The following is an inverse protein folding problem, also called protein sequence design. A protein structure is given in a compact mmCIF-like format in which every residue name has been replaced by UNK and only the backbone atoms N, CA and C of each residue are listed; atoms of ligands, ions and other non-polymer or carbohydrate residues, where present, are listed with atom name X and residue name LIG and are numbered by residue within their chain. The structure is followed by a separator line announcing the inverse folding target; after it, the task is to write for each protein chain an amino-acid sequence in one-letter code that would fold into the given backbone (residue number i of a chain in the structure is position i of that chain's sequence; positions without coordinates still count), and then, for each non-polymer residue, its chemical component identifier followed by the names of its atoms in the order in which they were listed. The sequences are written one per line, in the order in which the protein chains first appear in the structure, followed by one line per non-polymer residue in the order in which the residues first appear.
data_IF_597674575601
#
_entry.id   IF_597674575601
#
_cell.length_a   1.000
_cell.length_b   1.000
_cell.length_c   1.000
_cell.angle_alpha   90.00
_cell.angle_beta   90.00
_cell.angle_gamma   90.00
#
_symmetry.space_group_name_H-M   'P 1'
#
loop_
_entity.id
_entity.type
_entity.pdbx_description
1 polymer ?
#
# COMPACT_ATOMS: atom_id res chain seq x y z
N UNK A 1 45.94 -27.51 -42.01
CA UNK A 1 45.57 -27.02 -41.10
C UNK A 1 44.18 -26.10 -41.67
N UNK A 2 43.04 -27.42 -41.04
CA UNK A 2 41.60 -27.22 -41.60
C UNK A 2 40.52 -26.77 -40.56
N UNK A 3 40.35 -25.29 -41.21
CA UNK A 3 39.08 -25.17 -39.48
C UNK A 3 37.55 -25.49 -40.03
N UNK A 4 37.37 -26.98 -40.54
CA UNK A 4 36.39 -26.70 -40.70
C UNK A 4 35.59 -28.04 -39.78
N UNK A 5 36.28 -28.68 -39.30
CA UNK A 5 35.97 -30.00 -38.15
C UNK A 5 35.44 -29.76 -36.83
N UNK A 6 35.37 -28.22 -36.71
CA UNK A 6 34.67 -28.08 -35.05
C UNK A 6 33.46 -26.90 -34.90
N UNK A 7 32.57 -27.69 -36.59
CA UNK A 7 31.29 -26.82 -36.37
C UNK A 7 30.11 -28.55 -36.50
N UNK A 8 30.27 -28.98 -35.45
CA UNK A 8 28.83 -29.92 -35.53
C UNK A 8 28.34 -29.54 -34.41
N UNK A 9 26.99 -29.41 -33.75
CA UNK A 9 26.35 -28.36 -32.99
C UNK A 9 26.16 -28.79 -31.48
N UNK A 10 26.95 -28.19 -30.94
CA UNK A 10 26.75 -28.53 -29.09
C UNK A 10 25.16 -27.80 -29.02
N UNK A 11 24.34 -28.26 -29.50
CA UNK A 11 22.42 -28.19 -29.72
C UNK A 11 21.93 -29.49 -29.38
N UNK A 12 22.65 -30.86 -29.42
CA UNK A 12 21.95 -32.18 -29.16
C UNK A 12 22.17 -32.79 -28.53
N UNK A 13 23.09 -32.11 -27.06
CA UNK A 13 23.78 -32.62 -26.30
C UNK A 13 23.64 -32.21 -24.81
N UNK A 14 22.40 -31.56 -24.59
CA UNK A 14 21.65 -31.22 -23.41
C UNK A 14 20.11 -31.13 -23.06
N UNK A 15 19.56 -32.57 -23.61
CA UNK A 15 18.66 -33.04 -22.85
C UNK A 15 18.35 -32.68 -21.79
N UNK A 16 17.53 -31.31 -21.10
CA UNK A 16 16.95 -31.37 -19.81
C UNK A 16 16.20 -30.10 -19.55
N UNK A 17 17.16 -28.48 -20.18
CA UNK A 17 15.93 -27.32 -20.10
C UNK A 17 15.55 -27.27 -21.10
N UNK A 18 14.60 -26.70 -21.27
CA UNK A 18 13.92 -26.12 -22.48
C UNK A 18 14.24 -24.84 -23.12
N UNK A 19 14.14 -24.73 -24.46
CA UNK A 19 15.33 -23.97 -24.94
C UNK A 19 14.57 -22.32 -24.62
N UNK A 20 15.77 -21.23 -24.92
CA UNK A 20 14.44 -19.71 -24.46
C UNK A 20 13.67 -19.64 -25.08
N UNK A 21 13.80 -20.20 -26.79
CA UNK A 21 12.56 -19.71 -27.33
C UNK A 21 11.09 -20.45 -26.96
N UNK A 22 11.46 -21.94 -26.54
CA UNK A 22 10.03 -23.11 -26.15
C UNK A 22 9.75 -22.19 -25.01
N UNK A 23 10.43 -21.58 -23.80
CA UNK A 23 9.78 -21.15 -22.72
C UNK A 23 8.81 -20.04 -23.25
N UNK A 24 9.31 -18.96 -23.98
CA UNK A 24 8.68 -17.74 -24.08
C UNK A 24 7.28 -18.19 -24.84
N UNK A 25 7.70 -18.96 -26.16
CA UNK A 25 6.35 -19.76 -26.88
C UNK A 25 5.40 -20.46 -26.17
N UNK A 26 5.84 -21.31 -24.75
CA UNK A 26 4.92 -21.94 -23.61
C UNK A 26 3.89 -20.57 -22.84
N UNK A 27 5.04 -19.49 -22.47
CA UNK A 27 4.22 -18.52 -21.67
C UNK A 27 3.60 -17.76 -22.83
N UNK A 28 3.69 -17.48 -23.60
CA UNK A 28 2.70 -16.79 -24.59
C UNK A 28 1.48 -17.32 -24.80
N UNK A 29 1.48 -18.73 -25.15
CA UNK A 29 0.42 -19.80 -25.23
C UNK A 29 -0.64 -19.69 -23.98
N UNK A 30 0.10 -19.63 -22.48
CA UNK A 30 -0.16 -19.72 -21.29
C UNK A 30 -1.04 -17.86 -21.55
N UNK A 31 -0.43 -17.16 -21.44
CA UNK A 31 -0.89 -15.75 -21.21
C UNK A 31 -2.09 -15.32 -21.71
N UNK A 32 -2.56 -16.27 -23.40
CA UNK A 32 -3.43 -16.07 -24.64
C UNK A 32 -4.70 -16.75 -23.85
N UNK A 33 -4.51 -17.80 -22.59
CA UNK A 33 -5.92 -18.90 -21.71
C UNK A 33 -6.19 -17.78 -20.54
N UNK A 34 -5.68 -16.77 -20.11
CA UNK A 34 -5.81 -16.38 -18.74
C UNK A 34 -6.97 -14.99 -18.90
N UNK A 35 -7.72 -15.17 -18.10
CA UNK A 35 -8.63 -14.26 -17.57
C UNK A 35 -8.43 -13.66 -16.62
N UNK A 36 -8.56 -12.43 -16.99
CA UNK A 36 -8.13 -11.06 -16.06
C UNK A 36 -8.98 -10.36 -15.03
N UNK A 37 -9.95 -10.92 -15.11
CA UNK A 37 -11.58 -10.42 -14.33
C UNK A 37 -10.87 -10.73 -12.40
N UNK A 38 -11.08 -11.81 -12.61
CA UNK A 38 -11.11 -12.38 -10.96
C UNK A 38 -9.78 -11.25 -10.45
N UNK A 39 -8.40 -11.24 -11.19
CA UNK A 39 -7.15 -10.63 -10.54
C UNK A 39 -7.22 -8.99 -10.97
N UNK A 40 -8.23 -8.66 -11.53
CA UNK A 40 -8.56 -6.99 -11.54
C UNK A 40 -9.11 -6.82 -10.07
N UNK A 41 -10.21 -7.90 -9.58
CA UNK A 41 -11.09 -7.79 -8.73
C UNK A 41 -10.14 -8.02 -6.91
N UNK A 42 -8.92 -8.95 -7.35
CA UNK A 42 -8.46 -9.11 -6.25
C UNK A 42 -7.25 -7.70 -6.14
N UNK A 43 -6.72 -7.29 -7.30
CA UNK A 43 -6.21 -6.37 -6.81
C UNK A 43 -6.49 -4.68 -6.82
N UNK A 44 -8.52 -4.47 -6.71
CA UNK A 44 -8.89 -3.59 -6.48
C UNK A 44 -8.97 -3.79 -5.17
N UNK A 45 -9.41 -4.93 -3.86
CA UNK A 45 -9.51 -5.11 -2.86
C UNK A 45 -8.15 -4.68 -2.23
N UNK A 46 -7.45 -5.30 -3.17
CA UNK A 46 -5.68 -4.84 -2.36
C UNK A 46 -5.45 -3.66 -2.45
N UNK A 47 -5.77 -2.30 -3.53
CA UNK A 47 -5.28 -1.41 -3.76
C UNK A 47 -6.07 0.08 -2.51
N UNK A 48 -7.32 -1.17 -2.06
CA UNK A 48 -7.72 -0.26 -0.92
C UNK A 48 -7.22 0.38 0.07
N UNK A 49 -6.01 -0.66 0.45
CA UNK A 49 -5.32 -0.67 1.61
C UNK A 49 -4.45 1.19 1.08
N UNK A 50 -3.55 1.17 -0.01
CA UNK A 50 -2.62 1.93 -0.32
C UNK A 50 -3.67 3.17 -0.30
N UNK A 51 -5.03 3.46 -0.87
CA UNK A 51 -5.87 4.48 -0.83
C UNK A 51 -6.28 4.76 0.67
N UNK A 52 -5.95 3.80 1.59
CA UNK A 52 -6.21 4.01 3.22
C UNK A 52 -5.34 4.97 3.38
N UNK A 53 -3.81 4.42 3.29
CA UNK A 53 -2.53 4.99 3.54
C UNK A 53 -2.57 6.48 3.04
N UNK A 54 -3.01 6.56 1.69
CA UNK A 54 -2.99 8.19 0.91
C UNK A 54 -4.04 8.69 1.95
N UNK A 55 -4.76 8.57 2.69
CA UNK A 55 -5.79 9.11 3.41
C UNK A 55 -5.59 9.76 4.97
N UNK A 56 -4.70 8.58 5.39
CA UNK A 56 -3.98 9.20 6.59
C UNK A 56 -3.00 9.76 6.24
N UNK A 57 -1.44 9.98 5.40
CA UNK A 57 -0.84 10.50 5.09
C UNK A 57 -1.26 12.01 4.84
N UNK A 58 -2.85 12.63 4.21
CA UNK A 58 -3.29 13.67 4.13
C UNK A 58 -4.19 14.19 4.91
N UNK A 59 -4.93 13.31 5.81
CA UNK A 59 -5.82 13.91 6.99
C UNK A 59 -4.93 14.96 7.52
N UNK A 60 -3.71 15.18 8.19
CA UNK A 60 -3.03 15.83 9.04
C UNK A 60 -3.32 17.46 8.59
N UNK A 61 -3.22 17.59 7.35
CA UNK A 61 -3.64 19.02 6.26
C UNK A 61 -4.58 19.87 7.14
N UNK A 62 -6.09 18.87 6.84
CA UNK A 62 -7.07 19.81 7.02
C UNK A 62 -7.24 19.84 8.40
N UNK A 63 -7.30 18.72 9.39
CA UNK A 63 -7.64 18.73 10.41
C UNK A 63 -6.51 19.14 11.44
N UNK A 64 -5.54 19.71 11.01
CA UNK A 64 -4.15 20.23 12.46
C UNK A 64 -5.04 21.84 12.51
N UNK A 65 -5.07 22.44 11.08
CA UNK A 65 -5.80 23.81 11.29
C UNK A 65 -6.80 24.01 12.19
N UNK A 66 -7.88 23.15 12.06
CA UNK A 66 -9.09 23.03 12.51
C UNK A 66 -9.39 22.38 14.39
N UNK A 67 -8.24 21.56 14.64
CA UNK A 67 -7.73 21.40 15.80
C UNK A 67 -7.21 22.56 16.25
N UNK A 68 -5.87 23.11 15.96
CA UNK A 68 -5.39 24.16 16.75
C UNK A 68 -6.39 25.33 17.16
N UNK A 69 -7.84 25.79 16.52
CA UNK A 69 -9.00 26.52 16.52
C UNK A 69 -10.10 26.09 17.25
N UNK A 70 -10.34 24.45 17.60
CA UNK A 70 -11.27 24.05 18.28
C UNK A 70 -11.77 24.44 19.13
N UNK A 71 -13.15 24.73 19.49
CA UNK A 71 -13.46 25.61 20.77
C UNK A 71 -13.40 24.82 21.97
N UNK A 72 -12.65 23.09 21.89
CA UNK A 72 -12.81 22.23 23.25
C UNK A 72 -11.37 22.79 23.42
N UNK A 73 -11.07 23.07 24.83
CA UNK A 73 -9.55 23.32 25.15
C UNK A 73 -8.83 22.06 25.73
N UNK A 74 -9.66 20.71 25.44
CA UNK A 74 -8.91 19.71 25.90
C UNK A 74 -8.27 18.92 24.81
N UNK A 75 -9.46 19.18 23.39
CA UNK A 75 -8.71 19.02 21.87
C UNK A 75 -7.74 19.87 21.19
N UNK A 76 -8.04 21.18 21.66
CA UNK A 76 -6.92 22.21 21.13
C UNK A 76 -5.82 22.04 21.21
N UNK A 77 -5.21 22.07 19.80
CA UNK A 77 -3.77 21.56 19.65
C UNK A 77 -2.87 22.89 19.62
N UNK A 78 -1.88 22.69 20.85
CA UNK A 78 -0.57 23.77 20.67
C UNK A 78 0.20 23.57 19.42
N UNK A 79 1.05 24.40 19.01
CA UNK A 79 1.86 24.21 17.80
C UNK A 79 3.08 23.03 17.85
N UNK A 80 3.51 23.37 19.03
CA UNK A 80 4.27 21.72 19.60
C UNK A 80 4.09 20.56 19.28
N UNK A 81 1.94 20.49 19.84
CA UNK A 81 1.14 19.07 19.59
C UNK A 81 0.70 19.06 18.51
N UNK A 82 0.53 20.10 17.63
CA UNK A 82 -0.03 19.55 15.95
C UNK A 82 1.32 19.16 15.23
N UNK A 83 2.86 19.30 15.84
CA UNK A 83 3.57 18.81 14.95
C UNK A 83 3.89 17.43 15.55
N UNK A 84 3.55 17.36 17.21
CA UNK A 84 3.76 15.54 17.22
C UNK A 84 2.52 14.88 16.73
N UNK A 85 1.50 15.42 16.48
CA UNK A 85 0.11 14.62 15.99
C UNK A 85 0.33 14.32 14.14
N UNK A 86 1.26 15.57 13.39
CA UNK A 86 1.54 15.16 11.84
C UNK A 86 3.03 13.81 11.73
N UNK A 87 4.13 13.97 13.05
CA UNK A 87 5.03 13.40 12.88
C UNK A 87 4.84 11.79 13.60
N UNK A 88 4.39 11.82 14.71
CA UNK A 88 3.69 10.29 15.25
C UNK A 88 3.46 9.12 14.39
N UNK A 89 2.36 9.81 13.31
CA UNK A 89 2.01 8.16 12.35
C UNK A 89 3.32 8.22 11.38
N UNK A 90 4.39 8.48 11.05
CA UNK A 90 5.86 7.92 10.70
C UNK A 90 6.48 7.19 11.41
N UNK A 91 6.43 7.45 13.21
CA UNK A 91 7.18 6.24 13.84
C UNK A 91 5.94 5.34 13.91
N UNK A 92 4.82 5.47 13.88
CA UNK A 92 3.74 4.33 14.01
C UNK A 92 3.89 3.52 12.50
N UNK A 93 4.57 3.80 10.89
CA UNK A 93 4.64 3.18 10.02
C UNK A 93 6.00 2.59 9.62
N UNK A 94 7.03 3.28 10.21
CA UNK A 94 7.98 2.49 10.68
C UNK A 94 8.26 1.02 11.48
N UNK A 95 7.42 1.25 12.86
CA UNK A 95 7.25 0.23 13.10
C UNK A 95 6.16 -0.61 12.55
N UNK A 96 5.54 -0.26 11.86
CA UNK A 96 4.42 -0.54 11.16
C UNK A 96 5.35 -1.99 10.07
N UNK A 97 6.00 -1.39 9.44
CA UNK A 97 7.04 -1.83 8.34
C UNK A 97 7.72 -2.84 8.40
N UNK A 98 8.43 -3.02 9.34
CA UNK A 98 8.76 -3.82 10.40
C UNK A 98 8.37 -5.32 10.86
N UNK A 99 7.03 -4.84 11.20
CA UNK A 99 6.01 -5.80 11.90
C UNK A 99 5.37 -6.60 10.42
N UNK A 100 5.10 -5.97 9.61
CA UNK A 100 4.50 -6.60 8.33
C UNK A 100 6.02 -7.40 7.15
N UNK A 101 6.84 -7.13 7.67
CA UNK A 101 8.04 -8.33 7.20
C UNK A 101 7.73 -9.19 7.75
N UNK A 102 7.90 -9.38 9.09
CA UNK A 102 7.47 -10.77 9.96
C UNK A 102 6.10 -11.61 10.03
N UNK A 103 4.96 -10.46 9.38
CA UNK A 103 3.84 -10.83 9.41
C UNK A 103 3.43 -11.50 8.09
N UNK A 104 3.68 -11.13 6.90
CA UNK A 104 3.70 -11.63 5.77
C UNK A 104 4.36 -12.70 5.86
N UNK A 105 5.65 -13.47 6.30
CA UNK A 105 6.25 -14.37 6.03
C UNK A 105 5.71 -15.40 7.01
N UNK A 106 4.90 -15.18 8.10
CA UNK A 106 4.04 -16.12 9.12
C UNK A 106 2.80 -16.39 8.81
N UNK A 107 2.22 -15.38 8.77
CA UNK A 107 0.97 -15.42 8.72
C UNK A 107 0.30 -15.62 7.16
N UNK A 108 0.96 -15.52 6.15
CA UNK A 108 0.56 -14.85 4.42
C UNK A 108 0.50 -13.83 4.55
N UNK A 109 -0.08 -13.54 3.19
CA UNK A 109 -0.20 -12.11 2.64
C UNK A 109 -1.95 -11.55 2.80
N UNK A 110 -2.61 -12.53 2.53
CA UNK A 110 -4.37 -11.89 2.62
C UNK A 110 -4.31 -11.79 4.18
N UNK A 111 -3.77 -12.34 4.72
CA UNK A 111 -4.02 -12.77 6.30
C UNK A 111 -3.55 -11.38 7.05
N UNK A 112 -2.47 -11.03 6.59
CA UNK A 112 -1.75 -9.79 6.88
C UNK A 112 -2.59 -8.48 6.51
N UNK A 113 -3.27 -8.24 5.61
CA UNK A 113 -3.80 -7.55 4.75
C UNK A 113 -5.12 -6.81 6.13
N UNK A 114 -6.05 -7.99 5.83
CA UNK A 114 -6.94 -8.62 6.76
C UNK A 114 -6.75 -8.26 8.56
N UNK A 115 -5.67 -8.38 8.88
CA UNK A 115 -5.15 -7.84 10.28
C UNK A 115 -4.73 -6.26 10.38
N UNK A 116 -4.26 -5.74 9.00
CA UNK A 116 -3.51 -4.34 8.92
C UNK A 116 -4.75 -3.54 8.87
N UNK A 117 -5.96 -4.07 9.03
CA UNK A 117 -7.48 -3.11 8.31
C UNK A 117 -8.23 -2.79 9.71
N UNK A 118 -7.78 -3.99 11.12
CA UNK A 118 -8.21 -3.65 12.08
C UNK A 118 -7.45 -2.35 12.88
N UNK A 119 -6.41 -2.14 12.97
CA UNK A 119 -5.62 -1.04 13.42
C UNK A 119 -6.01 -0.08 12.75
N UNK A 120 -6.37 0.31 11.49
CA UNK A 120 -6.96 1.06 10.56
C UNK A 120 -8.07 1.63 11.19
N UNK A 121 -9.14 1.24 11.38
CA UNK A 121 -10.49 0.84 11.57
C UNK A 121 -10.53 1.25 13.01
N UNK A 122 -9.64 0.62 14.15
CA UNK A 122 -9.62 1.34 15.77
C UNK A 122 -9.08 2.60 15.48
N UNK A 123 -8.01 2.80 15.12
CA UNK A 123 -7.33 4.08 14.64
C UNK A 123 -7.76 5.44 14.67
N UNK A 124 -8.82 4.81 13.58
CA UNK A 124 -10.16 6.05 13.15
C UNK A 124 -10.93 6.41 14.22
N UNK A 125 -11.74 5.23 14.96
CA UNK A 125 -12.84 5.28 16.05
C UNK A 125 -12.26 6.22 16.83
N UNK A 126 -10.89 5.59 17.30
CA UNK A 126 -10.77 6.00 18.33
C UNK A 126 -10.31 8.09 18.34
N UNK A 127 -9.58 8.45 16.84
CA UNK A 127 -9.84 9.40 16.70
C UNK A 127 -10.85 10.55 16.65
N UNK A 128 -12.21 9.75 15.73
CA UNK A 128 -13.60 9.95 15.78
C UNK A 128 -13.96 10.00 17.28
N UNK A 129 -13.63 9.25 17.97
CA UNK A 129 -14.11 9.11 19.99
C UNK A 129 -13.25 10.19 20.93
N UNK A 130 -12.21 11.03 20.07
CA UNK A 130 -11.19 11.90 20.62
C UNK A 130 -11.94 12.95 21.78
N UNK A 131 -11.78 13.05 22.71
CA UNK A 131 -12.26 13.77 23.80
C UNK A 131 -10.69 14.72 24.97
N UNK A 132 -9.34 13.85 24.11
CA UNK A 132 -8.51 14.34 24.66
C UNK A 132 -7.09 14.30 23.33
N UNK A 133 -6.27 15.03 23.47
CA UNK A 133 -4.69 15.13 22.55
C UNK A 133 -4.53 13.59 22.27
N UNK A 134 -4.29 13.28 24.10
CA UNK A 134 -4.03 11.73 24.21
C UNK A 134 -4.27 10.48 23.23
N UNK A 135 -6.12 10.23 22.92
CA UNK A 135 -6.29 9.99 22.07
C UNK A 135 -6.35 10.03 20.40
N UNK A 136 -6.04 11.25 20.54
CA UNK A 136 -5.76 11.50 18.79
C UNK A 136 -4.18 10.75 18.36
N UNK A 137 -3.42 11.78 19.67
CA UNK A 137 -1.77 10.79 19.41
C UNK A 137 -1.66 8.51 19.11
N UNK A 138 -2.81 8.02 20.34
CA UNK A 138 -3.39 6.93 19.83
C UNK A 138 -3.76 6.88 18.58
N UNK A 139 -4.46 6.90 18.13
CA UNK A 139 -4.70 7.04 16.88
C UNK A 139 -4.22 6.87 15.56
N UNK A 140 -3.54 7.94 15.75
CA UNK A 140 -2.37 7.91 14.85
C UNK A 140 -1.28 7.65 14.46
N UNK A 141 -1.09 6.86 15.58
CA UNK A 141 0.23 5.73 16.27
C UNK A 141 -0.46 4.26 15.28
N UNK A 142 -2.09 3.93 15.65
CA UNK A 142 -2.26 2.86 15.25
C UNK A 142 -2.63 2.61 13.52
N UNK A 143 -3.06 4.11 13.30
CA UNK A 143 -3.28 4.25 11.70
C UNK A 143 -1.80 4.32 10.70
N UNK A 144 -0.80 4.45 11.64
CA UNK A 144 0.44 4.31 11.11
C UNK A 144 0.98 3.90 10.81
N UNK A 145 1.19 2.46 12.04
CA UNK A 145 1.67 1.23 11.77
C UNK A 145 0.27 0.69 11.18
N UNK A 146 -0.38 0.29 10.62
CA UNK A 146 -1.53 0.05 9.58
C UNK A 146 -1.06 0.56 8.32
N UNK A 147 -0.64 1.58 8.08
CA UNK A 147 -0.09 2.08 6.81
C UNK A 147 0.91 1.57 6.51
N UNK A 148 2.15 1.54 7.37
CA UNK A 148 3.27 0.91 7.56
C UNK A 148 3.16 -0.40 7.08
N UNK A 149 2.51 -1.67 7.87
CA UNK A 149 2.43 -2.77 7.10
C UNK A 149 1.87 -2.91 5.50
N UNK A 150 0.78 -2.08 5.66
CA UNK A 150 0.02 -2.05 3.89
C UNK A 150 1.01 -2.19 3.10
N UNK A 151 2.18 -0.90 3.38
CA UNK A 151 2.94 -0.81 2.29
C UNK A 151 3.70 -1.69 2.03
N UNK A 152 4.26 -2.30 2.63
CA UNK A 152 4.92 -3.32 2.66
C UNK A 152 4.13 -4.61 1.70
N UNK A 153 3.02 -5.23 2.30
CA UNK A 153 1.83 -6.20 1.69
C UNK A 153 1.56 -6.09 0.98
N UNK A 154 0.76 -4.77 0.13
CA UNK A 154 0.31 -4.76 -0.74
C UNK A 154 0.97 -4.67 -1.95
N UNK A 155 1.86 -4.32 -2.25
CA UNK A 155 2.76 -4.68 -3.57
C UNK A 155 2.87 -5.79 -3.55
N UNK A 156 2.94 -6.66 -2.80
CA UNK A 156 4.05 -8.15 -2.44
C UNK A 156 2.81 -8.89 -2.86
N UNK A 157 1.90 -8.43 -2.07
CA UNK A 157 0.43 -9.26 -3.08
C UNK A 157 0.21 -9.08 -4.46
N UNK A 158 0.51 -8.01 -4.78
CA UNK A 158 0.01 -7.80 -6.25
C UNK A 158 1.02 -8.36 -7.31
N UNK A 159 2.70 -8.60 -6.64
CA UNK A 159 3.71 -9.02 -7.13
C UNK A 159 3.38 -10.29 -7.49
N UNK A 160 3.20 -11.53 -6.37
CA UNK A 160 2.50 -12.68 -6.30
C UNK A 160 1.83 -12.94 -7.06
N UNK A 161 0.29 -12.68 -7.00
CA UNK A 161 -0.63 -12.65 -7.92
C UNK A 161 -0.90 -12.26 -8.99
N UNK A 162 -0.51 -11.38 -9.56
CA UNK A 162 -0.05 -10.77 -11.00
C UNK A 162 0.74 -11.53 -11.58
N UNK A 163 -0.07 -11.60 -13.00
CA UNK A 163 1.13 -12.05 -13.91
C UNK A 163 2.21 -11.28 -14.98
N UNK A 164 3.30 -11.58 -15.48
CA UNK A 164 4.23 -10.71 -15.93
C UNK A 164 3.84 -9.56 -16.69
N UNK A 165 2.97 -9.64 -17.80
CA UNK A 165 2.29 -8.89 -19.01
C UNK A 165 1.33 -8.04 -17.81
N UNK A 166 1.00 -8.03 -16.71
CA UNK A 166 -0.16 -7.04 -16.09
C UNK A 166 0.64 -6.32 -14.53
N UNK A 167 1.92 -6.93 -14.59
CA UNK A 167 2.45 -6.86 -12.67
C UNK A 167 2.93 -5.30 -12.59
N UNK A 168 3.51 -4.72 -13.86
CA UNK A 168 3.95 -3.59 -14.25
C UNK A 168 2.79 -2.74 -13.74
N UNK A 169 1.46 -2.68 -14.73
CA UNK A 169 0.32 -1.70 -14.38
C UNK A 169 -0.12 -1.81 -13.53
N UNK A 170 -0.17 -2.58 -12.57
CA UNK A 170 -0.98 -3.00 -11.19
C UNK A 170 -0.19 -2.85 -10.48
N UNK A 171 1.69 -2.84 -10.15
CA UNK A 171 2.43 -2.36 -9.61
C UNK A 171 1.95 -0.56 -9.23
N UNK A 172 2.14 0.07 -10.49
CA UNK A 172 1.74 1.46 -10.76
C UNK A 172 0.40 1.87 -10.03
N UNK A 173 -0.33 1.37 -10.28
CA UNK A 173 -1.89 1.68 -9.32
C UNK A 173 -1.98 1.77 -7.93
N UNK A 174 -0.84 0.69 -7.00
CA UNK A 174 -0.99 1.12 -5.92
C UNK A 174 -0.45 2.85 -5.80
N UNK A 175 0.62 3.30 -6.22
CA UNK A 175 1.21 4.72 -5.90
C UNK A 175 0.16 5.43 -6.88
N UNK A 176 -0.85 5.02 -7.57
CA UNK A 176 -2.22 5.87 -8.26
C UNK A 176 -2.88 6.29 -7.07
N UNK A 177 -2.96 5.24 -6.18
CA UNK A 177 -4.33 5.04 -4.81
C UNK A 177 -3.54 5.82 -4.04
N UNK A 178 -2.58 5.98 -3.59
CA UNK A 178 -1.45 6.49 -2.56
C UNK A 178 -2.42 8.52 -2.81
N UNK A 179 -2.19 8.34 -4.20
CA UNK A 179 -2.09 10.12 -4.44
C UNK A 179 -4.11 10.73 -4.63
N UNK A 180 -4.66 9.20 -5.24
CA UNK A 180 -6.10 9.46 -5.13
C UNK A 180 -6.44 9.87 -4.09
N UNK A 181 -6.20 9.38 -3.00
CA UNK A 181 -6.39 9.54 -1.13
C UNK A 181 -5.94 10.40 -0.84
N UNK A 182 -4.80 11.13 -0.83
CA UNK A 182 -4.40 12.42 -0.85
C UNK A 182 -5.28 13.42 -0.93
N UNK A 183 -5.38 13.13 -2.25
CA UNK A 183 -6.45 14.16 -3.00
C UNK A 183 -7.82 14.61 -2.79
N UNK A 184 -8.36 12.73 -2.35
CA UNK A 184 -9.50 12.40 -1.84
C UNK A 184 -9.96 13.51 -0.39
N UNK A 185 -8.80 13.01 0.30
CA UNK A 185 -8.85 13.52 1.76
C UNK A 185 -8.77 15.12 1.63
N UNK A 186 -7.96 15.81 1.11
CA UNK A 186 -8.25 17.50 0.72
C UNK A 186 -9.23 17.71 0.07
N UNK A 187 -10.08 17.41 -0.98
CA UNK A 187 -11.35 17.88 -1.21
C UNK A 187 -12.08 17.56 -0.10
N UNK A 188 -12.28 16.54 0.75
CA UNK A 188 -13.11 16.21 1.54
C UNK A 188 -12.87 17.38 2.96
N UNK A 189 -11.92 17.84 3.18
CA UNK A 189 -11.16 18.89 4.27
C UNK A 189 -12.01 19.94 4.05
N UNK A 190 -12.42 20.43 2.77
CA UNK A 190 -13.06 21.46 2.18
C UNK A 190 -14.91 21.53 2.65
N UNK A 191 -15.23 20.42 3.04
CA UNK A 191 -16.60 19.96 3.27
C UNK A 191 -16.73 19.97 4.47
N UNK A 192 -15.61 18.99 5.51
CA UNK A 192 -16.06 18.11 6.65
C UNK A 192 -15.05 18.63 7.49
N UNK A 193 -15.60 18.44 8.55
CA UNK A 193 -15.44 18.95 10.05
C UNK A 193 -13.86 17.31 9.97
N UNK A 194 -13.28 18.00 10.96
CA UNK A 194 -11.82 16.66 11.23
C UNK A 194 -12.71 15.26 11.72
N UNK A 195 -13.39 15.41 12.56
CA UNK A 195 -14.77 13.94 12.83
C UNK A 195 -15.05 13.45 11.57
N UNK A 196 -15.72 14.03 10.99
CA UNK A 196 -16.42 13.10 9.82
C UNK A 196 -15.32 13.24 8.83
N UNK A 197 -14.45 13.60 8.75
CA UNK A 197 -13.18 13.41 7.83
C UNK A 197 -12.99 12.23 7.95
N UNK A 198 -12.60 11.69 9.65
CA UNK A 198 -11.82 10.91 10.10
C UNK A 198 -13.16 9.36 9.72
N UNK A 199 -14.39 10.08 9.84
CA UNK A 199 -15.12 8.65 9.60
C UNK A 199 -15.39 8.42 8.28
N UNK A 200 -15.02 9.20 6.94
CA UNK A 200 -14.77 9.09 5.52
C UNK A 200 -13.64 8.05 5.53
N UNK A 201 -12.14 8.54 6.35
CA UNK A 201 -11.12 8.07 6.37
C UNK A 201 -11.48 6.07 6.64
N UNK A 202 -12.49 6.21 7.44
CA UNK A 202 -12.76 4.55 8.17
C UNK A 202 -12.92 3.62 7.29
N UNK A 203 -13.74 3.88 6.32
CA UNK A 203 -14.55 3.61 4.95
C UNK A 203 -13.78 2.74 4.08
N UNK A 204 -12.47 3.15 3.15
CA UNK A 204 -11.79 2.06 2.66
C UNK A 204 -11.37 1.30 3.52
N UNK A 205 -10.20 0.73 4.03
CA UNK A 205 -9.94 -0.05 5.06
C UNK A 205 -11.11 -0.95 5.66
N UNK A 206 -12.11 -0.29 5.96
CA UNK A 206 -13.49 -1.25 6.17
C UNK A 206 -13.85 -1.98 4.92
N UNK A 207 -13.74 -1.68 3.84
CA UNK A 207 -13.71 -1.99 2.67
C UNK A 207 -12.88 -3.19 2.37
N UNK A 208 -11.50 -2.65 2.77
CA UNK A 208 -10.10 -3.81 2.08
C UNK A 208 -10.70 -4.92 2.78
N UNK A 209 -10.74 -4.83 4.48
CA UNK A 209 -11.46 -6.00 5.08
C UNK A 209 -12.67 -6.70 4.74
N UNK A 210 -13.06 -6.45 3.81
CA UNK A 210 -14.69 -7.41 3.91
C UNK A 210 -14.36 -7.95 2.63
N UNK A 211 -13.79 -6.67 1.68
CA UNK A 211 -13.14 -7.21 0.11
C UNK A 211 -12.14 -8.58 -0.08
N UNK A 212 -11.48 -8.01 0.68
CA UNK A 212 -10.35 -9.31 0.98
C UNK A 212 -10.22 -10.52 1.80
N UNK A 213 -11.69 -10.58 2.46
CA UNK A 213 -12.17 -12.01 2.98
C UNK A 213 -12.34 -13.28 2.17
N UNK A 214 -13.06 -12.31 0.52
CA UNK A 214 -13.23 -13.20 -0.94
C UNK A 214 -12.05 -13.79 -0.92
N UNK A 215 -10.99 -12.73 -1.11
CA UNK A 215 -10.17 -13.35 -2.05
C UNK A 215 -9.23 -14.41 -1.83
N UNK A 216 -8.39 -15.26 -2.35
CA UNK A 216 -7.65 -16.07 -2.33
C UNK A 216 -6.11 -15.45 -1.58
N UNK A 217 -5.22 -16.67 -1.03
CA UNK A 217 -3.90 -15.64 -0.93
C UNK A 217 -3.19 -16.33 -1.77
N UNK A 218 -2.31 -15.72 -1.82
CA UNK A 218 -1.00 -16.00 -2.41
C UNK A 218 -1.09 -17.40 -2.65
N UNK A 219 -0.63 -17.68 -4.24
CA UNK A 219 -0.27 -18.78 -4.76
C UNK A 219 1.37 -19.37 -4.12
N UNK A 220 2.37 -18.40 -4.02
CA UNK A 220 3.45 -18.49 -3.92
C UNK A 220 3.62 -18.72 -2.31
N UNK A 221 3.04 -18.32 -1.68
CA UNK A 221 2.82 -18.87 0.17
C UNK A 221 1.94 -19.82 0.38
N UNK A 222 1.19 -20.27 -0.69
CA UNK A 222 0.89 -21.92 -0.12
C UNK A 222 1.79 -22.45 -0.57
N UNK A 223 2.51 -22.70 -2.32
CA UNK A 223 3.00 -23.33 -2.51
C UNK A 223 4.84 -23.74 -1.34
N UNK A 224 5.05 -22.48 -0.88
CA UNK A 224 6.02 -22.26 0.20
C UNK A 224 5.57 -23.62 1.37
N UNK A 225 4.35 -23.28 1.61
CA UNK A 225 3.99 -24.00 3.05
C UNK A 225 3.43 -25.41 2.74
N UNK A 226 3.47 -25.67 1.46
CA UNK A 226 3.59 -27.67 0.89
C UNK A 226 2.20 -27.60 0.56
N UNK A 227 0.99 -26.69 0.79
CA UNK A 227 -0.37 -26.53 0.30
C UNK A 227 -0.59 -26.49 -1.05
N UNK A 228 -0.04 -27.49 -1.77
CA UNK A 228 0.04 -27.47 -3.24
C UNK A 228 -1.56 -27.07 -3.98
N UNK A 229 -2.85 -27.73 -3.47
CA UNK A 229 -4.08 -27.91 -3.81
C UNK A 229 -4.39 -26.81 -3.62
N UNK A 230 -4.56 -25.97 -2.69
CA UNK A 230 -4.78 -24.94 -2.45
C UNK A 230 -4.47 -24.07 -3.17
N UNK A 231 -2.86 -24.11 -3.78
CA UNK A 231 -2.57 -22.84 -4.19
C UNK A 231 -2.95 -22.84 -5.67
N UNK A 232 -3.22 -24.31 -6.47
CA UNK A 232 -4.21 -25.00 -7.34
C UNK A 232 -5.63 -24.11 -7.69
N UNK A 233 -6.15 -24.40 -6.32
CA UNK A 233 -7.42 -23.51 -6.46
C UNK A 233 -7.24 -22.01 -6.60
N UNK A 234 -6.13 -21.33 -5.99
CA UNK A 234 -6.26 -20.21 -5.68
C UNK A 234 -5.72 -19.58 -7.22
N UNK A 235 -4.66 -20.23 -7.89
CA UNK A 235 -4.43 -19.91 -9.58
C UNK A 235 -5.54 -20.42 -10.59
N UNK A 236 -6.45 -20.81 -10.21
CA UNK A 236 -7.44 -21.13 -10.93
C UNK A 236 -8.62 -20.17 -10.90
N UNK A 237 -8.61 -19.93 -9.49
CA UNK A 237 -9.59 -18.61 -9.37
C UNK A 237 -8.69 -17.25 -10.11
N UNK A 238 -7.38 -16.79 -9.77
CA UNK A 238 -7.18 -16.16 -10.46
C UNK A 238 -6.85 -15.80 -11.87
N UNK A 239 -6.89 -17.21 -12.63
CA UNK A 239 -6.13 -16.79 -14.15
C UNK A 239 -7.60 -17.33 -15.11
N UNK A 240 -8.69 -17.95 -14.18
CA UNK A 240 -9.46 -18.81 -14.83
C UNK A 240 -9.74 -20.30 -14.59
N UNK A 241 -10.43 -20.71 -15.66
CA UNK A 241 -11.10 -22.75 -15.19
C UNK A 241 -9.95 -23.36 -16.05
N UNK A 242 -9.39 -22.33 -17.66
CA UNK A 242 -8.76 -23.02 -18.71
C UNK A 242 -7.60 -22.94 -18.76
N UNK A 243 -6.96 -22.48 -17.55
CA UNK A 243 -5.48 -21.98 -17.26
C UNK A 243 -4.54 -23.34 -16.98
N UNK A 244 -3.51 -23.59 -17.72
CA UNK A 244 -2.51 -24.38 -17.80
C UNK A 244 -2.22 -24.28 -15.87
N UNK A 245 -2.82 -24.55 -14.92
CA UNK A 245 -2.21 -23.77 -13.18
C UNK A 245 -0.89 -25.23 -13.09
N UNK A 246 -1.05 -26.16 -13.30
CA UNK A 246 -0.05 -27.00 -12.96
C UNK A 246 1.80 -26.71 -13.51
N UNK A 247 1.73 -25.95 -14.48
CA UNK A 247 2.88 -25.21 -15.27
C UNK A 247 3.41 -24.17 -14.20
N UNK A 248 2.46 -23.37 -14.28
CA UNK A 248 2.83 -22.10 -13.20
C UNK A 248 2.67 -22.49 -11.76
N UNK A 249 2.39 -23.27 -11.01
CA UNK A 249 2.91 -24.07 -9.84
C UNK A 249 4.18 -24.66 -9.41
N UNK A 250 4.61 -25.79 -11.05
CA UNK A 250 5.64 -26.15 -10.74
C UNK A 250 7.05 -25.01 -10.61
N UNK A 251 6.95 -24.02 -11.88
CA UNK A 251 7.87 -22.93 -12.26
C UNK A 251 8.01 -22.17 -10.79
N UNK A 252 6.68 -21.67 -9.69
CA UNK A 252 6.89 -21.03 -8.54
C UNK A 252 7.66 -22.37 -7.80
N UNK A 253 7.38 -23.26 -7.60
CA UNK A 253 8.36 -24.04 -6.60
C UNK A 253 9.34 -24.32 -6.83
N UNK A 254 10.06 -24.64 -8.31
CA UNK A 254 11.60 -24.32 -8.94
C UNK A 254 12.39 -23.42 -7.79
N UNK A 255 11.52 -21.90 -8.31
CA UNK A 255 11.97 -20.73 -7.91
C UNK A 255 12.10 -20.64 -6.58
N UNK A 256 11.50 -21.63 -5.42
CA UNK A 256 10.93 -21.45 -4.13
C UNK A 256 12.05 -22.56 -3.44
N UNK A 257 12.59 -23.65 -4.48
CA UNK A 257 13.56 -24.31 -4.06
C UNK A 257 14.92 -23.88 -4.09
N UNK A 258 15.25 -23.46 -5.02
CA UNK A 258 16.40 -22.61 -4.88
C UNK A 258 16.93 -21.28 -4.33
N UNK A 259 15.73 -21.08 -2.97
CA UNK A 259 15.44 -19.96 -2.27
C UNK A 259 15.40 -20.63 -0.53
N UNK A 260 16.13 -21.73 -0.38
CA UNK A 260 16.41 -22.50 0.69
C UNK A 260 17.12 -22.24 1.95
N UNK A 261 17.17 -20.80 2.07
CA UNK A 261 17.64 -20.50 3.21
C UNK A 261 17.30 -19.02 3.82
N UNK A 262 16.43 -19.12 4.99
CA UNK A 262 15.60 -17.72 5.24
C UNK A 262 16.97 -17.19 5.38
N UNK A 263 16.92 -15.77 4.97
CA UNK A 263 17.36 -14.99 5.09
C UNK A 263 18.08 -14.11 6.61
N UNK A 264 19.71 -14.83 7.15
CA UNK A 264 19.59 -14.54 7.85
C UNK A 264 20.29 -13.14 7.71
N UNK A 265 20.56 -12.53 9.19
CA UNK A 265 21.16 -11.51 8.72
C UNK A 265 22.64 -11.11 8.77
N UNK A 266 23.56 -12.21 8.67
CA UNK A 266 24.36 -12.48 8.33
C UNK A 266 24.95 -12.28 6.79
N UNK A 267 24.12 -12.37 5.81
CA UNK A 267 23.97 -12.27 4.16
C UNK A 267 23.61 -11.03 3.66
N UNK A 268 23.51 -9.91 5.00
CA UNK A 268 23.62 -8.70 5.03
C UNK A 268 25.10 -8.25 4.62
N UNK A 269 26.17 -9.21 4.81
CA UNK A 269 27.28 -8.87 4.37
C UNK A 269 28.10 -9.25 3.02
N UNK A 270 26.96 -10.20 1.93
CA UNK A 270 27.39 -10.22 0.97
C UNK A 270 27.42 -9.43 0.13
N UNK A 271 28.20 -8.77 -1.15
CA UNK A 271 28.15 -7.48 -1.88
C UNK A 271 27.09 -8.14 -2.82
N UNK A 272 26.45 -9.20 -3.21
CA UNK A 272 25.17 -9.33 -4.00
C UNK A 272 24.20 -8.80 -3.44
N UNK A 273 24.13 -8.70 -1.97
CA UNK A 273 22.95 -8.07 -1.13
C UNK A 273 22.91 -6.70 -0.73
N UNK A 274 24.14 -6.09 -0.07
CA UNK A 274 24.38 -4.95 0.21
C UNK A 274 24.57 -4.12 -0.49
N UNK A 275 24.40 -4.19 -1.60
CA UNK A 275 25.05 -3.23 -2.74
C UNK A 275 23.88 -2.55 -3.08
N UNK A 276 22.42 -3.61 -3.81
CA UNK A 276 21.10 -3.25 -4.08
C UNK A 276 20.30 -2.08 -2.87
N UNK A 277 20.66 -3.37 -1.44
CA UNK A 277 19.83 -2.82 -0.12
C UNK A 277 20.45 -1.34 0.10
N UNK A 278 21.64 -1.07 -0.08
CA UNK A 278 22.10 0.39 0.37
C UNK A 278 21.56 1.45 -1.07
N UNK A 279 21.75 1.15 -2.05
CA UNK A 279 20.87 1.91 -3.82
C UNK A 279 19.33 2.21 -2.67
N UNK A 280 18.99 1.00 -2.72
CA UNK A 280 17.21 1.07 -2.22
C UNK A 280 17.57 2.07 -0.80
N UNK A 281 18.12 2.14 0.42
CA UNK A 281 18.39 2.86 1.47
C UNK A 281 18.53 4.15 0.85
N UNK A 282 19.20 4.25 0.21
CA UNK A 282 20.25 5.72 -0.25
C UNK A 282 18.71 6.74 -1.14
N UNK A 283 17.68 5.98 -2.19
CA UNK A 283 17.00 6.18 -2.90
C UNK A 283 15.89 6.78 -2.18
N UNK A 284 15.30 5.78 -0.98
CA UNK A 284 14.07 6.58 0.34
C UNK A 284 14.73 7.33 0.88
N UNK A 285 15.94 7.55 1.34
CA UNK A 285 16.72 8.65 1.88
C UNK A 285 16.43 10.18 1.36
N UNK A 286 16.87 9.96 -0.12
CA UNK A 286 17.14 10.94 -1.09
C UNK A 286 15.52 11.33 -1.07
N UNK A 287 13.95 10.53 -1.11
CA UNK A 287 12.75 10.76 -1.48
C UNK A 287 11.95 11.64 -0.24
N UNK A 288 12.54 11.37 0.72
CA UNK A 288 12.33 12.18 2.21
C UNK A 288 13.24 13.39 2.34
N UNK A 289 14.53 13.37 1.91
CA UNK A 289 14.88 14.71 1.81
C UNK A 289 14.44 15.36 1.01
N UNK A 290 13.82 15.39 0.13
CA UNK A 290 12.67 16.46 -0.71
C UNK A 290 11.77 17.19 0.09
N UNK A 291 11.68 16.68 1.12
CA UNK A 291 10.56 17.37 1.92
C UNK A 291 9.25 17.20 1.78
N UNK A 292 8.67 16.61 0.81
CA UNK A 292 7.41 16.07 0.35
C UNK A 292 6.00 16.04 1.43
N UNK A 293 6.83 15.17 2.46
CA UNK A 293 5.83 15.06 3.40
C UNK A 293 5.45 16.22 4.82
N UNK A 294 6.60 16.89 4.37
CA UNK A 294 6.06 18.19 5.39
C UNK A 294 5.04 19.45 4.41
N UNK A 295 6.01 18.91 2.87
CA UNK A 295 4.68 19.92 2.12
C UNK A 295 3.16 19.45 2.18
N UNK A 296 2.97 18.23 2.18
CA UNK A 296 1.77 17.47 2.40
C UNK A 296 1.32 17.22 3.89
N UNK A 297 1.82 17.62 5.08
CA UNK A 297 1.20 17.46 6.36
C UNK A 297 0.90 19.00 6.64
N UNK A 298 1.82 19.84 6.24
CA UNK A 298 1.20 21.37 6.29
C UNK A 298 0.46 22.32 5.23
N UNK A 299 -0.02 21.38 4.02
CA UNK A 299 -0.26 21.89 2.74
C UNK A 299 -0.89 23.80 3.21
N UNK A 300 -1.98 23.06 4.02
CA UNK A 300 -3.42 24.17 4.03
C UNK A 300 -2.20 25.34 4.99
N UNK A 301 -1.60 25.01 6.38
CA UNK A 301 -0.95 26.15 6.65
C UNK A 301 0.08 27.02 6.10
N UNK A 302 0.90 26.13 5.15
CA UNK A 302 1.75 26.66 4.24
C UNK A 302 0.97 27.44 3.07
N UNK A 303 -0.20 27.29 2.74
CA UNK A 303 -1.11 28.14 1.75
C UNK A 303 -2.15 29.61 2.67
N UNK A 304 -2.42 29.12 3.37
CA UNK A 304 -2.55 30.11 4.37
C UNK A 304 -1.55 31.32 4.89
N UNK A 305 -0.49 30.80 5.15
CA UNK A 305 0.41 31.43 5.39
C UNK A 305 1.24 32.45 4.26
N UNK A 306 1.04 31.86 2.62
CA UNK A 306 1.46 32.43 1.69
C UNK A 306 0.17 33.40 1.34
N UNK A 307 -0.69 33.76 1.67
CA UNK A 307 -1.56 34.84 1.79
C UNK A 307 -2.67 34.50 0.38
N UNK A 308 -2.70 33.90 0.15
CA UNK A 308 -3.68 32.95 -0.73
C UNK A 308 -4.72 32.74 -0.19
N UNK A 309 -5.68 33.59 -0.66
CA UNK A 309 -7.18 33.51 -0.26
C UNK A 309 -7.60 32.81 -0.95
N UNK A 310 -7.82 31.53 -0.24
CA UNK A 310 -8.73 30.47 -0.15
C UNK A 310 -10.34 31.11 -0.52
N UNK A 311 -11.20 31.79 -1.44
CA UNK A 311 -12.47 32.26 -1.28
C UNK A 311 -13.35 31.15 -0.47
N UNK A 312 -13.32 31.45 0.83
CA UNK A 312 -14.15 30.87 2.05
C UNK A 312 -15.54 31.21 0.61
N UNK A 313 -16.19 30.04 0.14
CA UNK A 313 -17.16 30.22 -0.83
C UNK A 313 -18.80 29.63 0.39
N UNK A 314 -18.46 29.81 1.58
CA UNK A 314 -19.65 30.17 2.34
C UNK A 314 -19.41 31.03 3.43
N UNK A 315 -19.34 32.00 2.53
CA UNK A 315 -19.61 33.79 3.04
C UNK A 315 -20.96 33.97 2.97
N UNK A 316 -21.53 32.93 1.93
CA UNK A 316 -23.29 32.97 1.49
C UNK A 316 -24.18 31.81 1.96
N UNK A 317 -24.59 32.20 3.44
CA UNK A 317 -25.72 31.98 4.04
C UNK A 317 -26.47 32.28 5.53
N UNK A 318 -25.49 32.93 5.77
CA UNK A 318 -26.48 32.83 7.51
C UNK A 318 -26.30 34.54 7.68
N UNK A 319 -25.81 35.93 6.76
CA UNK A 319 -25.86 36.57 7.63
C UNK A 319 -26.38 38.13 6.29
N UNK A 320 -27.87 38.07 6.44
CA UNK A 320 -28.91 38.99 6.48
C UNK A 320 -28.79 39.98 7.36
N UNK A 321 -28.08 41.32 6.70
CA UNK A 321 -28.21 42.36 7.77
C UNK A 321 -29.92 42.93 7.78
N UNK A 322 -30.09 42.86 9.09
CA UNK A 322 -31.04 43.45 9.79
C UNK A 322 -31.11 44.65 9.57
N UNK A 323 -31.33 45.56 8.87
CA UNK A 323 -31.15 46.81 8.72
C UNK A 323 -32.17 47.65 9.85
N UNK A 324 -31.42 48.51 11.04
CA UNK A 324 -31.67 49.05 11.66
C UNK A 324 -32.68 50.05 11.35
N UNK A 325 -34.15 50.43 11.34
CA UNK A 325 -35.35 51.38 10.80
C UNK A 325 -34.90 52.57 11.95
N UNK A 326 -34.19 53.62 11.76
CA UNK A 326 -34.16 54.90 12.41
C UNK A 326 -36.11 55.51 13.09
N UNK A 327 -35.61 56.09 14.12
CA UNK A 327 -36.50 56.43 14.16
C UNK A 327 -36.37 57.80 14.99
#
# INVERSE_FOLDING_TARGET
MDIQDERRPLLEAESGHPSPTGLIAEQDAYLSKVKNGKLYLATFAAVLGPLSFGFVLGYSSPAIPELMNDANARLRLNEDQASWFGSIVTVGAAVGGLLGGWMVEKIGRKLSLMLCALPFVFGFTIIIAAQNVFMLYVGRVLTGLASGVTSLVVPLYISETAHERVRGLLGSCVQLMVVLGIMGVYLAGMFMDWRWLAICCSVPPTLLMVSMYFMPETPRYLLFHGKRQEAEDALRYLRGPDAPVEWECARIEDACGEQGSSFRLSDLKDPGIYKPLMVGVMLMAFQQMTGINAIMFYAQNIFEQAHFQVPRALASSSHRPSVPLAS
#
